data_IF_561951758065
#
_entry.id   IF_561951758065
#
_cell.length_a   1.000
_cell.length_b   1.000
_cell.length_c   1.000
_cell.angle_alpha   90.00
_cell.angle_beta   90.00
_cell.angle_gamma   90.00
#
_symmetry.space_group_name_H-M   'P 1'
#
loop_
_entity.id
_entity.type
_entity.pdbx_description
1 polymer ?
#
# COMPACT_ATOMS: atom_id res chain seq x y z
N UNK A 1 -18.69 3.94 -2.77
CA UNK A 1 -17.04 4.62 -2.85
C UNK A 1 -16.04 3.96 -3.68
N UNK A 2 -15.00 5.06 -4.15
CA UNK A 2 -14.29 4.69 -5.00
C UNK A 2 -13.08 5.02 -4.65
N UNK A 3 -12.74 5.94 -3.72
CA UNK A 3 -11.35 6.43 -3.15
C UNK A 3 -11.40 6.03 -1.89
N UNK A 4 -10.22 6.19 -1.58
CA UNK A 4 -9.59 5.84 -0.02
C UNK A 4 -8.93 7.21 -0.03
N UNK A 5 -9.72 7.82 0.35
CA UNK A 5 -9.12 9.37 1.17
C UNK A 5 -8.27 9.53 2.19
N UNK A 6 -8.20 8.45 3.12
CA UNK A 6 -7.35 8.42 3.81
C UNK A 6 -7.30 7.13 4.88
N UNK A 7 -6.16 7.06 5.03
CA UNK A 7 -5.20 5.67 5.08
C UNK A 7 -4.17 5.66 6.29
N UNK A 8 -4.68 5.65 7.85
CA UNK A 8 -3.62 5.21 8.23
C UNK A 8 -3.21 3.74 9.27
N UNK A 9 -1.81 3.18 9.24
CA UNK A 9 -1.27 1.99 9.14
C UNK A 9 -1.05 2.74 11.02
N UNK A 10 -1.67 1.45 11.61
CA UNK A 10 -1.58 1.49 13.28
C UNK A 10 -0.34 0.41 13.79
N UNK A 11 -0.51 -0.55 12.83
CA UNK A 11 0.43 -1.61 13.48
C UNK A 11 0.53 -2.91 12.24
N UNK A 12 1.61 -3.38 12.42
CA UNK A 12 1.94 -4.29 11.21
C UNK A 12 1.26 -5.74 11.02
N UNK A 13 0.43 -6.02 9.93
CA UNK A 13 -0.09 -7.39 10.20
C UNK A 13 1.22 -8.79 9.64
N UNK A 14 1.83 -9.17 10.60
CA UNK A 14 2.93 -10.73 10.66
C UNK A 14 2.41 -11.58 10.03
N UNK A 15 2.92 -11.98 8.71
CA UNK A 15 2.52 -13.55 8.34
C UNK A 15 3.21 -14.80 8.98
N UNK A 16 2.86 -15.42 9.53
CA UNK A 16 4.05 -16.65 10.20
C UNK A 16 3.62 -17.66 9.22
N UNK A 17 4.80 -18.37 9.02
CA UNK A 17 4.40 -19.53 7.97
C UNK A 17 3.74 -20.77 8.04
N UNK A 18 3.09 -20.85 6.99
CA UNK A 18 1.76 -22.26 7.64
C UNK A 18 0.81 -22.14 8.67
N UNK A 19 0.32 -20.75 9.21
CA UNK A 19 -0.82 -20.34 9.80
C UNK A 19 -1.85 -19.41 9.30
N UNK A 20 -2.65 -19.84 9.57
CA UNK A 20 -3.88 -18.51 8.89
C UNK A 20 -3.77 -17.43 10.05
N UNK A 21 -4.57 -16.39 9.22
CA UNK A 21 -4.83 -15.06 9.78
C UNK A 21 -6.51 -15.07 9.30
N UNK A 22 -7.32 -14.40 9.90
CA UNK A 22 -8.53 -13.64 9.50
C UNK A 22 -8.19 -12.27 9.78
N UNK A 23 -8.78 -11.63 8.70
CA UNK A 23 -8.98 -10.66 8.00
C UNK A 23 -10.26 -10.09 8.44
N UNK A 24 -10.61 -8.81 9.22
CA UNK A 24 -11.85 -8.05 8.91
C UNK A 24 -11.99 -6.89 8.32
N UNK A 25 -12.45 -6.50 7.54
CA UNK A 25 -13.01 -4.89 7.24
C UNK A 25 -14.10 -4.28 7.33
N UNK A 26 -14.29 -3.06 8.33
CA UNK A 26 -15.13 -3.11 8.34
C UNK A 26 -15.45 -1.46 8.06
N UNK A 27 -16.61 -1.43 7.51
CA UNK A 27 -17.01 -0.26 6.81
C UNK A 27 -18.58 0.54 7.51
N UNK A 28 -18.13 2.14 8.20
CA UNK A 28 -19.11 2.34 8.88
C UNK A 28 -20.31 2.57 7.68
N UNK A 29 -21.58 3.40 8.05
CA UNK A 29 -22.55 3.77 7.91
C UNK A 29 -22.11 5.32 7.17
N UNK A 30 -22.81 5.65 5.59
CA UNK A 30 -22.29 7.09 5.48
C UNK A 30 -22.45 7.98 6.20
N UNK A 31 -21.76 9.50 6.46
CA UNK A 31 -22.19 10.20 7.02
C UNK A 31 -22.83 11.25 5.76
N UNK A 32 -23.43 12.75 5.76
CA UNK A 32 -23.89 13.86 5.37
C UNK A 32 -22.92 13.99 4.09
N UNK A 33 -21.68 13.96 3.80
CA UNK A 33 -20.72 13.72 2.71
C UNK A 33 -20.53 12.56 1.98
N UNK A 34 -21.32 11.56 2.28
CA UNK A 34 -21.21 10.42 1.82
C UNK A 34 -19.90 9.39 2.36
N UNK A 35 -19.20 9.96 3.01
CA UNK A 35 -18.10 9.58 3.62
C UNK A 35 -18.50 8.27 4.88
N UNK A 36 -17.06 7.17 4.53
CA UNK A 36 -17.60 6.16 5.82
C UNK A 36 -16.39 5.74 6.11
N UNK A 37 -15.92 5.96 7.56
CA UNK A 37 -14.94 5.22 8.34
C UNK A 37 -14.56 3.54 8.09
N UNK A 38 -13.67 3.41 7.69
CA UNK A 38 -12.93 2.19 7.35
C UNK A 38 -11.81 1.72 8.12
N UNK A 39 -12.01 0.67 8.66
CA UNK A 39 -10.83 -0.20 9.79
C UNK A 39 -10.93 -1.26 8.92
N UNK A 40 -8.95 -1.95 9.64
CA UNK A 40 -8.87 -3.20 9.33
C UNK A 40 -8.06 -3.61 10.45
N UNK A 41 -8.60 -5.06 10.90
CA UNK A 41 -8.19 -5.69 11.84
C UNK A 41 -7.84 -6.93 11.32
N UNK A 42 -7.00 -8.00 12.07
CA UNK A 42 -6.97 -8.88 11.99
C UNK A 42 -6.51 -9.92 13.64
N UNK A 43 -7.01 -10.86 13.04
CA UNK A 43 -6.08 -12.18 14.31
C UNK A 43 -5.91 -12.86 13.68
N UNK A 44 -4.97 -14.25 14.04
CA UNK A 44 -4.74 -15.27 14.07
C UNK A 44 -5.76 -16.30 14.03
N UNK A 45 -5.74 -17.59 13.12
CA UNK A 45 -6.92 -18.26 12.99
C UNK A 45 -7.38 -19.55 14.06
N UNK A 46 -7.44 -19.02 14.99
CA UNK A 46 -7.75 -19.93 16.44
C UNK A 46 -8.34 -18.82 17.33
N UNK A 47 -9.32 -19.77 18.17
CA UNK A 47 -10.79 -19.33 18.92
C UNK A 47 -10.93 -17.95 19.71
N UNK A 48 -9.39 -18.13 20.51
CA UNK A 48 -8.78 -17.02 21.85
C UNK A 48 -8.05 -15.77 21.38
N UNK A 49 -7.87 -15.73 19.52
CA UNK A 49 -6.70 -14.86 18.81
C UNK A 49 -7.60 -13.64 19.25
N UNK A 50 -6.93 -12.50 19.75
CA UNK A 50 -7.46 -11.11 20.20
C UNK A 50 -7.57 -10.22 18.60
N UNK A 51 -8.39 -9.36 18.43
CA UNK A 51 -8.01 -8.96 17.47
C UNK A 51 -6.87 -7.64 17.47
N UNK A 52 -6.27 -7.49 16.47
CA UNK A 52 -5.67 -6.09 16.27
C UNK A 52 -6.14 -5.85 15.47
N UNK A 53 -5.73 -3.90 15.61
CA UNK A 53 -6.18 -3.13 14.31
C UNK A 53 -4.89 -2.69 13.80
N UNK A 54 -4.91 -2.79 12.09
CA UNK A 54 -4.19 -2.69 11.28
C UNK A 54 -3.98 -0.98 10.69
N UNK A 55 -5.16 -1.08 10.35
CA UNK A 55 -5.16 0.46 9.89
C UNK A 55 -7.03 0.57 10.04
N UNK A 56 -6.77 2.37 9.89
CA UNK A 56 -8.09 3.14 10.02
C UNK A 56 -7.90 4.17 8.82
N UNK A 57 -9.09 4.16 8.46
CA UNK A 57 -9.23 5.72 7.63
C UNK A 57 -11.04 6.02 6.59
N UNK A 58 -10.68 6.57 5.60
CA UNK A 58 -11.83 7.26 5.25
C UNK A 58 -12.04 6.78 3.57
N UNK A 59 -13.04 6.37 3.40
CA UNK A 59 -13.20 6.35 1.99
C UNK A 59 -14.67 7.41 1.96
N UNK A 60 -14.48 7.60 0.76
CA UNK A 60 -14.96 8.58 -0.19
C UNK A 60 -16.15 8.23 -1.36
N UNK A 61 -16.77 9.13 -2.23
CA UNK A 61 -17.15 8.59 -3.61
C UNK A 61 -16.14 9.07 -4.26
N UNK A 62 -15.94 8.99 -5.65
CA UNK A 62 -15.00 8.59 -6.10
C UNK A 62 -14.65 9.87 -7.21
N UNK A 63 -13.58 10.86 -6.62
CA UNK A 63 -13.83 11.98 -7.49
C UNK A 63 -13.05 12.12 -9.44
N UNK A 64 -13.01 12.79 -10.08
CA UNK A 64 -12.76 12.64 -11.24
C UNK A 64 -11.01 13.18 -11.21
N UNK A 65 -10.00 12.23 -10.98
CA UNK A 65 -8.73 12.30 -11.11
C UNK A 65 -8.31 12.62 -12.19
N UNK A 66 -7.67 14.04 -12.59
CA UNK A 66 -6.88 14.28 -13.86
C UNK A 66 -5.92 14.20 -13.26
N UNK A 67 -5.13 12.89 -13.48
CA UNK A 67 -3.31 12.39 -13.42
C UNK A 67 -2.69 13.00 -14.55
N UNK A 68 -1.34 12.79 -14.19
CA UNK A 68 -0.40 13.51 -14.86
C UNK A 68 -0.41 12.95 -16.37
N UNK A 69 0.14 13.82 -17.46
CA UNK A 69 -0.28 13.10 -18.77
C UNK A 69 1.17 11.94 -18.91
N UNK A 70 0.56 11.10 -19.33
CA UNK A 70 1.79 9.88 -19.61
C UNK A 70 1.66 9.53 -21.27
N UNK A 71 1.32 10.10 -22.16
CA UNK A 71 1.34 10.00 -23.62
C UNK A 71 2.75 10.48 -23.80
N UNK A 72 4.00 11.38 -23.00
CA UNK A 72 5.31 11.11 -23.39
C UNK A 72 5.74 10.21 -22.25
N UNK A 73 6.57 9.49 -22.67
CA UNK A 73 7.14 8.03 -21.89
C UNK A 73 8.95 8.00 -22.21
N UNK A 74 9.62 8.34 -21.55
CA UNK A 74 9.91 8.60 -20.15
C UNK A 74 9.87 9.92 -20.21
N UNK A 75 9.18 10.96 -19.35
CA UNK A 75 9.14 11.92 -19.08
C UNK A 75 10.35 13.08 -19.63
N UNK A 76 10.30 14.07 -19.97
CA UNK A 76 11.15 14.88 -21.32
C UNK A 76 11.76 15.41 -20.03
N UNK A 77 13.16 15.38 -20.02
CA UNK A 77 14.50 16.33 -19.13
C UNK A 77 14.67 15.02 -17.98
N UNK A 78 13.92 13.84 -17.91
CA UNK A 78 14.44 12.96 -17.22
C UNK A 78 15.62 11.58 -17.17
N UNK A 79 16.23 11.85 -16.22
CA UNK A 79 17.82 10.79 -16.40
C UNK A 79 17.25 9.31 -16.09
N UNK A 80 17.40 8.12 -16.99
CA UNK A 80 17.75 6.49 -16.39
C UNK A 80 18.42 6.76 -15.19
N UNK A 81 18.17 5.64 -14.08
CA UNK A 81 18.72 5.43 -13.25
C UNK A 81 19.01 3.93 -13.17
N UNK A 82 20.37 4.02 -13.22
CA UNK A 82 20.62 1.97 -12.95
C UNK A 82 20.17 1.25 -11.95
N UNK A 83 19.36 0.51 -12.02
CA UNK A 83 18.66 -0.62 -11.14
C UNK A 83 19.90 -1.62 -11.14
N UNK A 84 20.41 -1.87 -11.62
CA UNK A 84 21.69 -3.33 -11.34
C UNK A 84 21.49 -3.00 -9.87
N UNK A 85 21.38 -4.64 -9.10
CA UNK A 85 21.69 -5.02 -8.37
C UNK A 85 20.94 -4.22 -6.97
N UNK A 86 20.03 -3.66 -7.13
CA UNK A 86 18.93 -2.76 -6.49
C UNK A 86 18.37 -3.90 -5.40
N UNK A 87 18.10 -4.99 -5.46
CA UNK A 87 17.50 -6.02 -4.74
C UNK A 87 18.01 -6.44 -3.43
N UNK A 88 19.34 -6.38 -4.22
CA UNK A 88 20.36 -7.06 -3.66
C UNK A 88 21.18 -5.96 -2.54
N UNK A 89 21.27 -4.47 -2.57
CA UNK A 89 21.14 -3.95 -1.63
C UNK A 89 20.54 -3.46 -0.66
N UNK A 90 19.09 -3.55 -1.20
CA UNK A 90 18.38 -3.56 -0.12
C UNK A 90 17.98 -5.07 0.90
N UNK A 91 18.41 -5.71 0.64
CA UNK A 91 18.30 -7.11 1.27
C UNK A 91 19.66 -7.19 2.68
N UNK A 92 20.61 -6.68 1.60
CA UNK A 92 21.86 -6.03 2.67
C UNK A 92 21.35 -5.05 3.99
N UNK A 93 20.13 -4.45 3.55
CA UNK A 93 19.68 -3.61 4.30
C UNK A 93 18.03 -4.50 5.01
N UNK A 94 17.66 -5.25 5.21
CA UNK A 94 16.89 -6.42 5.62
C UNK A 94 15.64 -5.93 4.67
N UNK A 95 15.70 -5.55 4.25
CA UNK A 95 14.42 -5.27 2.70
C UNK A 95 14.18 -6.17 1.62
N UNK A 96 14.00 -7.78 2.48
CA UNK A 96 14.09 -9.11 2.15
C UNK A 96 12.32 -9.25 0.91
N UNK A 97 12.96 -8.34 -0.45
CA UNK A 97 11.76 -8.26 -1.49
C UNK A 97 11.93 -9.95 -2.20
N UNK A 98 11.03 -10.39 -1.83
CA UNK A 98 10.72 -11.83 -2.42
C UNK A 98 10.27 -11.72 -3.88
N UNK A 99 10.73 -12.81 -5.10
CA UNK A 99 10.46 -12.53 -6.59
C UNK A 99 9.11 -12.11 -6.88
N UNK A 100 7.71 -11.93 -5.74
CA UNK A 100 6.57 -11.48 -6.28
C UNK A 100 6.83 -9.97 -5.71
N UNK A 101 7.33 -9.81 -5.15
CA UNK A 101 8.06 -8.18 -5.15
C UNK A 101 9.08 -7.18 -5.74
N UNK A 102 9.61 -8.09 -6.53
CA UNK A 102 10.85 -7.73 -7.11
C UNK A 102 10.08 -7.12 -8.75
N UNK A 103 9.30 -6.11 -8.42
CA UNK A 103 8.31 -5.63 -9.70
C UNK A 103 9.27 -4.37 -10.75
N UNK A 104 10.21 -3.86 -9.86
CA UNK A 104 10.86 -2.72 -10.58
C UNK A 104 11.62 -2.93 -11.90
N UNK A 105 11.74 -2.20 -13.08
CA UNK A 105 11.85 -2.53 -14.13
C UNK A 105 12.98 -1.57 -15.05
N UNK A 106 12.37 -0.02 -14.60
CA UNK A 106 13.20 1.13 -14.58
C UNK A 106 12.60 2.27 -13.67
N UNK A 107 13.38 2.94 -13.86
CA UNK A 107 13.40 4.26 -12.81
C UNK A 107 14.16 5.00 -13.68
N UNK A 108 13.54 6.56 -13.73
CA UNK A 108 13.64 7.82 -14.17
C UNK A 108 13.50 8.73 -13.04
N UNK A 109 15.07 9.55 -13.01
CA UNK A 109 14.99 10.56 -12.13
C UNK A 109 14.82 11.99 -13.05
N UNK A 110 14.12 13.23 -12.54
CA UNK A 110 14.00 14.34 -12.72
C UNK A 110 14.56 15.52 -11.38
N UNK A 111 14.99 16.84 -11.70
CA UNK A 111 15.69 17.60 -10.53
C UNK A 111 16.45 16.52 -9.38
N UNK A 112 17.47 17.24 -8.16
CA UNK A 112 18.01 16.66 -7.41
C UNK A 112 17.66 16.24 -5.99
N UNK A 113 16.35 16.32 -5.88
CA UNK A 113 15.91 15.57 -4.31
C UNK A 113 15.83 14.07 -4.09
#
# INVERSE_FOLDING_TARGET
CGLVEELVLAAPLVLPAGTGVVVQVSVGGADESARRALTVYSRADHAEASWVLHAQGTLAPAASQLGADLSAWPPAGAESVDITGVYQQLAERAYEYGPAFQGLRAVWRRGQD
#
